data_IF_389864601292
#
_entry.id   IF_389864601292
#
_cell.length_a   1.000
_cell.length_b   1.000
_cell.length_c   1.000
_cell.angle_alpha   90.00
_cell.angle_beta   90.00
_cell.angle_gamma   90.00
#
_symmetry.space_group_name_H-M   'P 1'
#
loop_
_entity.id
_entity.type
_entity.pdbx_description
1 polymer ?
#
# COMPACT_ATOMS: atom_id res chain seq x y z
N UNK A 1 2.27 -9.89 -4.48
CA UNK A 1 2.03 -8.90 -5.49
C UNK A 1 3.41 -8.85 -5.99
N UNK A 2 3.26 -9.60 -7.50
CA UNK A 2 4.44 -9.48 -8.36
C UNK A 2 4.67 -8.18 -8.79
N UNK A 3 6.66 -7.87 -9.08
CA UNK A 3 7.17 -6.81 -9.38
C UNK A 3 6.16 -6.22 -10.33
N UNK A 4 6.45 -4.54 -10.37
CA UNK A 4 5.91 -3.83 -11.46
C UNK A 4 4.09 -4.30 -11.16
N UNK A 5 3.35 -4.94 -10.32
CA UNK A 5 1.97 -4.65 -9.95
C UNK A 5 1.61 -3.46 -9.42
N UNK A 6 0.67 -2.86 -9.55
CA UNK A 6 -0.10 -2.04 -8.64
C UNK A 6 -1.82 -2.75 -8.65
N UNK A 7 -2.48 -1.98 -7.53
CA UNK A 7 -3.97 -1.86 -7.24
C UNK A 7 -4.14 -0.46 -8.07
N UNK A 8 -5.96 -0.69 -8.70
CA UNK A 8 -6.57 0.43 -8.29
C UNK A 8 -6.24 1.47 -7.92
N UNK A 9 -5.98 2.58 -8.09
CA UNK A 9 -6.63 4.19 -6.86
C UNK A 9 -8.23 3.90 -6.70
N UNK A 10 -7.82 4.21 -5.05
CA UNK A 10 -9.55 3.78 -4.84
C UNK A 10 -9.67 4.66 -3.52
N UNK A 11 -10.47 4.79 -2.82
CA UNK A 11 -10.97 5.04 -1.18
C UNK A 11 -12.25 4.48 -0.72
N UNK A 12 -11.96 3.81 0.41
CA UNK A 12 -13.19 3.60 1.30
C UNK A 12 -14.70 4.86 2.14
N UNK A 13 -15.33 4.62 1.64
CA UNK A 13 -16.14 5.75 2.32
C UNK A 13 -16.10 5.69 3.87
N UNK A 14 -16.59 5.12 4.65
CA UNK A 14 -16.71 4.62 6.13
C UNK A 14 -15.65 3.93 6.23
N UNK A 15 -14.46 2.90 5.72
CA UNK A 15 -13.77 1.82 6.35
C UNK A 15 -12.30 2.71 6.31
N UNK A 16 -11.51 2.46 7.38
CA UNK A 16 -9.62 3.05 7.35
C UNK A 16 -9.81 1.70 6.81
N UNK A 17 -8.27 1.56 6.21
CA UNK A 17 -7.47 0.58 6.10
C UNK A 17 -6.22 0.33 6.59
N UNK A 18 -5.35 -0.59 6.95
CA UNK A 18 -4.08 -0.60 7.74
C UNK A 18 -3.55 -1.57 6.84
N UNK A 19 -2.31 -1.08 5.91
CA UNK A 19 -1.24 -1.84 5.06
C UNK A 19 -0.12 -1.97 6.13
N UNK A 20 0.46 -3.44 6.19
CA UNK A 20 1.36 -3.96 6.72
C UNK A 20 2.53 -4.59 5.82
N UNK A 21 3.27 -5.05 5.37
CA UNK A 21 4.42 -5.64 4.98
C UNK A 21 5.40 -6.67 5.32
N UNK A 22 4.87 -7.63 5.32
CA UNK A 22 5.37 -8.68 5.95
C UNK A 22 6.88 -9.10 4.82
N UNK A 23 7.07 -9.26 3.51
CA UNK A 23 7.80 -9.32 2.65
C UNK A 23 8.50 -8.46 1.85
N UNK A 24 9.18 -7.76 1.12
CA UNK A 24 9.66 -7.29 0.01
C UNK A 24 9.41 -5.37 0.69
N UNK A 25 9.23 -4.66 -0.30
CA UNK A 25 9.03 -3.49 -0.40
C UNK A 25 7.51 -3.10 -1.56
N UNK A 26 6.74 -1.97 -0.67
CA UNK A 26 5.88 -1.23 -1.09
C UNK A 26 6.07 -0.26 -0.74
N UNK A 27 5.64 0.65 -2.58
CA UNK A 27 5.64 1.85 -2.64
C UNK A 27 4.15 1.59 -2.45
N UNK A 28 3.46 3.17 -1.49
CA UNK A 28 2.10 3.34 -1.78
C UNK A 28 2.07 5.13 -1.49
N UNK A 29 0.75 4.97 -2.51
CA UNK A 29 0.37 6.76 -2.59
C UNK A 29 -0.64 6.61 -1.57
N UNK A 30 -1.18 8.45 -0.56
CA UNK A 30 -1.93 8.22 0.08
C UNK A 30 -2.16 10.16 -0.27
N UNK A 31 -3.62 10.21 -0.45
CA UNK A 31 -3.23 11.96 -0.53
C UNK A 31 -2.40 12.48 -1.64
N UNK A 32 -2.20 11.71 -2.52
CA UNK A 32 -1.05 12.24 -3.71
C UNK A 32 0.06 12.11 -2.93
N UNK A 33 1.05 12.21 -1.56
CA UNK A 33 1.95 11.84 -1.29
C UNK A 33 2.24 10.70 -1.43
N UNK A 34 3.40 10.25 -2.10
CA UNK A 34 4.01 8.82 -1.73
C UNK A 34 5.11 8.46 -0.81
N UNK A 35 4.88 7.02 0.03
CA UNK A 35 6.17 7.00 0.91
C UNK A 35 6.25 5.41 0.60
N UNK A 36 7.64 5.07 0.82
CA UNK A 36 7.95 2.95 0.83
C UNK A 36 7.61 2.93 2.34
N UNK A 37 7.07 1.47 2.15
CA UNK A 37 7.13 0.91 2.96
C UNK A 37 8.05 -0.48 3.21
N UNK A 38 8.51 -0.54 4.40
CA UNK A 38 9.78 -1.36 4.16
C UNK A 38 9.04 -2.50 5.21
N UNK A 39 9.61 -4.11 5.11
CA UNK A 39 9.61 -4.96 5.58
C UNK A 39 9.22 -4.98 7.00
N UNK A 40 8.08 -5.21 7.98
CA UNK A 40 7.50 -4.68 9.58
C UNK A 40 7.10 -3.14 9.48
N UNK A 41 6.69 -2.52 7.86
CA UNK A 41 6.14 -1.00 8.55
C UNK A 41 4.87 -1.47 8.16
N UNK A 42 4.39 -0.13 8.97
CA UNK A 42 2.72 -0.46 8.33
C UNK A 42 2.18 1.36 8.34
N UNK A 43 1.36 1.37 7.36
CA UNK A 43 0.67 2.39 7.23
C UNK A 43 -0.95 2.53 7.22
N UNK A 44 -1.72 3.50 8.06
CA UNK A 44 -3.23 3.32 8.33
C UNK A 44 -3.65 4.75 7.11
N UNK A 45 -4.75 4.23 6.59
CA UNK A 45 -5.39 5.22 5.45
C UNK A 45 -6.80 5.30 6.38
N UNK A 46 -7.30 7.01 5.90
CA UNK A 46 -8.49 7.07 6.89
C UNK A 46 -9.55 6.94 6.17
N UNK A 47 -11.06 6.64 6.13
CA UNK A 47 -11.95 6.70 5.43
C UNK A 47 -11.91 8.09 4.46
N UNK A 48 -12.01 8.27 3.35
CA UNK A 48 -12.48 9.13 2.43
C UNK A 48 -11.00 9.85 1.14
N UNK A 49 -9.87 9.17 1.90
CA UNK A 49 -8.84 9.41 1.10
C UNK A 49 -8.35 8.30 0.16
N UNK A 50 -7.84 8.83 -1.01
CA UNK A 50 -7.83 8.33 -2.51
C UNK A 50 -6.28 7.72 -2.05
N UNK A 51 -5.77 6.62 -2.36
CA UNK A 51 -4.62 6.05 -2.10
C UNK A 51 -4.56 4.47 -3.44
N UNK A 52 -3.49 4.23 -3.58
CA UNK A 52 -2.98 2.95 -4.13
C UNK A 52 -1.62 2.41 -3.98
N UNK A 53 -1.21 1.30 -3.98
CA UNK A 53 -0.21 0.39 -3.55
C UNK A 53 0.00 0.02 -4.64
N UNK A 54 1.85 0.09 -5.55
CA UNK A 54 2.53 -0.42 -6.15
C UNK A 54 3.44 -1.33 -5.40
N UNK A 55 4.08 -2.37 -6.29
CA UNK A 55 4.89 -2.92 -6.51
C UNK A 55 5.75 -2.71 -6.98
N UNK A 56 6.88 -1.25 -6.71
CA UNK A 56 8.05 -0.98 -7.81
C UNK A 56 9.18 -1.73 -7.62
N UNK A 57 9.55 -2.68 -6.45
CA UNK A 57 11.14 -3.52 -6.31
C UNK A 57 10.83 -4.58 -7.75
N UNK A 58 11.85 -5.23 -7.48
CA UNK A 58 12.45 -6.22 -8.73
C UNK A 58 12.18 -7.56 -7.94
N UNK A 59 11.40 -7.67 -6.72
CA UNK A 59 10.96 -8.91 -5.91
C UNK A 59 9.26 -9.41 -5.42
N UNK A 60 8.78 -9.93 -5.07
CA UNK A 60 7.63 -9.94 -4.77
C UNK A 60 7.31 -9.30 -3.20
N UNK A 61 6.15 -9.24 -3.55
CA UNK A 61 5.80 -8.25 -2.10
C UNK A 61 4.60 -8.87 -1.37
N UNK A 62 4.87 -9.48 -0.33
CA UNK A 62 4.05 -9.56 0.57
C UNK A 62 3.51 -8.56 1.64
N UNK A 63 2.34 -8.21 2.23
CA UNK A 63 1.17 -7.16 3.11
C UNK A 63 0.15 -8.01 3.47
N UNK A 64 -0.63 -7.72 4.59
CA UNK A 64 -1.90 -7.74 5.34
C UNK A 64 -2.18 -6.33 4.62
N UNK A 65 -3.57 -6.67 4.76
CA UNK A 65 -4.47 -5.57 4.25
C UNK A 65 -5.75 -5.62 5.43
N UNK A 66 -6.32 -4.58 5.91
CA UNK A 66 -7.71 -4.92 7.12
C UNK A 66 -8.22 -3.86 7.06
#
# INVERSE_FOLDING_TARGET
MPPGTSEIRHYHQRSRQFFFVLSGEATIEIAGKRQVLRQHEGVEVSPGIPHQIFNKSGQDLEFLVA
#
